data_IF_578848641968
#
_entry.id   IF_578848641968
#
_cell.length_a   1.000
_cell.length_b   1.000
_cell.length_c   1.000
_cell.angle_alpha   90.00
_cell.angle_beta   90.00
_cell.angle_gamma   90.00
#
_symmetry.space_group_name_H-M   'P 1'
#
loop_
_entity.id
_entity.type
_entity.pdbx_description
1 polymer ?
#
# COMPACT_ATOMS: atom_id res chain seq x y z
N UNK A 1 4.37 -36.72 21.64
CA UNK A 1 5.07 -35.41 21.67
C UNK A 1 4.92 -35.72 19.83
N UNK A 2 3.81 -35.05 19.09
CA UNK A 2 3.84 -34.83 17.95
C UNK A 2 4.86 -33.58 17.51
N UNK A 3 5.72 -33.51 16.63
CA UNK A 3 6.33 -32.85 15.95
C UNK A 3 5.48 -31.92 15.22
N UNK A 4 4.73 -30.51 15.96
CA UNK A 4 4.43 -30.03 14.87
C UNK A 4 5.15 -29.14 14.00
N UNK A 5 5.35 -29.99 13.03
CA UNK A 5 6.17 -29.07 11.71
C UNK A 5 5.39 -28.09 11.03
N UNK A 6 5.95 -26.66 10.87
CA UNK A 6 5.25 -25.78 10.51
C UNK A 6 4.37 -26.55 9.32
N UNK A 7 2.64 -25.97 8.90
CA UNK A 7 2.12 -25.80 7.78
C UNK A 7 2.92 -24.93 6.54
N UNK A 8 3.75 -25.30 5.93
CA UNK A 8 4.35 -24.69 4.55
C UNK A 8 3.46 -24.23 3.27
N UNK A 9 2.06 -24.84 3.52
CA UNK A 9 1.09 -24.41 2.82
C UNK A 9 0.66 -23.26 2.87
N UNK A 10 0.91 -23.05 4.15
CA UNK A 10 -0.45 -21.82 4.50
C UNK A 10 0.59 -20.56 4.42
N UNK A 11 0.32 -19.46 4.16
CA UNK A 11 0.35 -17.78 4.42
C UNK A 11 -0.21 -17.47 4.66
N UNK A 12 0.16 -16.58 6.07
CA UNK A 12 -1.20 -15.00 6.43
C UNK A 12 -0.16 -13.93 6.32
N UNK A 13 -0.87 -12.87 5.79
CA UNK A 13 -0.23 -11.30 4.95
C UNK A 13 -1.02 -10.40 5.81
N UNK A 14 -0.45 -9.53 6.32
CA UNK A 14 -1.01 -8.76 7.40
C UNK A 14 -0.68 -7.49 6.69
N UNK A 15 -1.66 -6.76 6.59
CA UNK A 15 -1.54 -5.10 6.55
C UNK A 15 -1.05 -4.32 8.34
N UNK A 16 -0.20 -3.74 7.82
CA UNK A 16 0.40 -3.25 9.07
C UNK A 16 -0.58 -2.19 10.06
N UNK A 17 -0.66 -1.05 9.51
CA UNK A 17 -1.53 -0.06 10.02
C UNK A 17 -3.27 0.07 10.21
N UNK A 18 -2.77 -0.35 11.96
CA UNK A 18 -4.91 -0.21 12.22
C UNK A 18 -5.20 -1.97 12.54
N UNK A 19 -3.89 -2.89 11.35
CA UNK A 19 -4.09 -4.69 11.80
C UNK A 19 -3.35 -4.91 12.74
N UNK A 20 -1.92 -4.69 12.79
CA UNK A 20 -1.06 -5.57 13.72
C UNK A 20 -0.37 -4.03 14.54
N UNK A 21 -0.63 -2.53 13.95
CA UNK A 21 -0.32 -1.78 15.21
C UNK A 21 -1.32 -0.47 15.70
N UNK A 22 -1.49 0.06 16.55
CA UNK A 22 -2.41 1.04 16.24
C UNK A 22 -1.61 2.13 15.48
N UNK A 23 -2.19 3.09 14.44
CA UNK A 23 -2.34 3.82 13.70
C UNK A 23 -1.21 4.99 13.77
N UNK A 24 -0.01 4.70 12.90
CA UNK A 24 1.52 5.44 13.26
C UNK A 24 2.24 4.92 14.51
N UNK A 25 2.02 4.11 15.14
CA UNK A 25 2.22 3.74 16.54
C UNK A 25 3.00 2.50 16.16
N UNK A 26 4.03 2.19 17.61
CA UNK A 26 4.70 0.87 16.91
C UNK A 26 3.98 -0.07 17.73
N UNK A 27 4.64 -2.03 17.32
CA UNK A 27 3.95 -2.88 17.91
C UNK A 27 4.22 -2.78 18.89
N UNK A 28 3.21 -3.58 19.93
CA UNK A 28 3.10 -3.76 20.94
C UNK A 28 4.09 -5.40 21.49
N UNK A 29 4.89 -5.66 22.40
CA UNK A 29 5.70 -6.98 22.53
C UNK A 29 4.72 -7.97 22.34
N UNK A 30 3.61 -8.15 22.97
CA UNK A 30 2.72 -8.76 22.93
C UNK A 30 2.18 -9.53 21.00
N UNK A 31 2.13 -8.41 20.08
CA UNK A 31 1.96 -8.57 19.05
C UNK A 31 3.10 -9.48 18.12
N UNK A 32 4.10 -8.69 18.59
CA UNK A 32 5.81 -9.39 18.24
C UNK A 32 5.91 -10.48 18.39
N UNK A 33 5.59 -10.99 19.69
CA UNK A 33 5.55 -12.65 20.31
C UNK A 33 4.71 -13.21 19.35
N UNK A 34 2.93 -12.83 18.81
CA UNK A 34 2.27 -13.25 18.30
C UNK A 34 2.90 -13.54 17.00
N UNK A 35 3.77 -12.87 16.35
CA UNK A 35 3.72 -12.50 15.00
C UNK A 35 5.10 -14.32 14.65
N UNK A 36 6.15 -14.10 15.64
CA UNK A 36 6.74 -15.33 15.85
C UNK A 36 6.43 -16.68 16.39
N UNK A 37 5.78 -16.30 17.30
CA UNK A 37 4.56 -17.30 17.77
C UNK A 37 3.81 -18.17 16.32
N UNK A 38 3.24 -17.34 15.68
CA UNK A 38 2.43 -17.65 14.36
C UNK A 38 3.46 -18.73 13.40
N UNK A 39 4.89 -18.02 13.40
CA UNK A 39 5.71 -18.04 12.33
C UNK A 39 6.22 -19.70 12.41
N UNK A 40 6.01 -19.76 13.64
CA UNK A 40 6.01 -21.57 14.19
C UNK A 40 5.32 -22.76 13.86
N UNK A 41 4.00 -21.65 13.24
CA UNK A 41 2.74 -22.88 12.57
C UNK A 41 2.38 -22.68 11.07
N UNK A 42 2.30 -21.86 10.37
CA UNK A 42 2.21 -21.29 9.17
C UNK A 42 2.90 -19.86 8.49
N UNK A 43 3.38 -19.41 7.59
CA UNK A 43 4.10 -18.51 6.40
C UNK A 43 3.27 -17.48 7.11
N UNK A 44 4.45 -16.21 7.83
CA UNK A 44 4.12 -14.78 7.65
C UNK A 44 4.90 -13.48 7.10
N UNK A 45 4.10 -12.81 6.40
CA UNK A 45 4.58 -11.86 5.89
C UNK A 45 3.83 -10.69 6.28
N UNK A 46 4.03 -9.44 5.87
CA UNK A 46 4.13 -7.80 5.87
C UNK A 46 3.79 -7.51 4.72
N UNK A 47 2.47 -6.90 4.75
CA UNK A 47 2.16 -5.99 2.97
C UNK A 47 1.41 -4.23 3.86
N UNK A 48 2.98 -3.56 3.41
CA UNK A 48 2.11 -1.96 3.61
C UNK A 48 2.39 -0.99 2.43
N UNK A 49 2.10 -0.16 2.09
CA UNK A 49 1.71 1.00 1.04
C UNK A 49 3.12 1.80 1.71
N UNK A 50 3.64 2.08 2.59
CA UNK A 50 4.50 2.72 3.16
C UNK A 50 6.11 2.19 2.45
N UNK A 51 6.81 2.96 2.34
CA UNK A 51 8.45 2.30 2.44
C UNK A 51 8.97 1.61 4.24
N UNK A 52 9.78 0.30 3.54
CA UNK A 52 10.57 -0.36 4.13
C UNK A 52 10.84 0.52 5.44
N UNK A 53 11.30 1.77 5.51
CA UNK A 53 12.15 2.41 7.00
C UNK A 53 10.94 2.68 7.81
N UNK A 54 9.73 2.88 7.16
CA UNK A 54 8.14 3.00 7.94
C UNK A 54 8.03 1.99 8.58
N UNK A 55 8.18 0.99 7.48
CA UNK A 55 7.79 -0.36 8.46
C UNK A 55 8.42 -0.77 9.50
N UNK A 56 9.98 -0.44 8.85
CA UNK A 56 10.73 -0.92 10.44
C UNK A 56 10.42 -0.56 11.75
N UNK A 57 10.20 1.20 11.67
CA UNK A 57 9.77 2.10 12.52
C UNK A 57 8.46 1.65 13.20
N UNK A 58 7.57 0.79 12.82
CA UNK A 58 6.08 0.02 13.44
C UNK A 58 6.53 -0.92 13.56
N UNK A 59 7.47 -1.83 13.18
CA UNK A 59 7.35 -3.89 13.56
C UNK A 59 8.83 -4.35 14.09
N UNK A 60 9.60 -3.28 14.29
CA UNK A 60 10.69 -2.93 14.52
C UNK A 60 12.05 -2.97 13.86
N UNK A 61 13.17 -2.80 13.54
CA UNK A 61 14.44 -2.84 12.59
C UNK A 61 14.71 -4.24 12.31
N UNK A 62 14.37 -5.56 12.93
CA UNK A 62 14.41 -7.04 12.60
C UNK A 62 13.45 -7.45 11.91
N UNK A 63 12.60 -6.55 11.43
CA UNK A 63 11.20 -7.47 11.16
C UNK A 63 11.33 -8.26 9.90
N UNK A 64 11.99 -8.04 9.10
CA UNK A 64 12.78 -8.49 7.94
C UNK A 64 13.05 -9.99 8.45
N UNK A 65 13.56 -9.87 9.83
CA UNK A 65 14.10 -11.57 9.90
C UNK A 65 13.09 -12.35 10.80
N UNK A 66 12.58 -11.67 11.42
CA UNK A 66 10.83 -11.86 12.33
C UNK A 66 9.79 -12.66 11.43
N UNK A 67 9.63 -12.58 10.04
CA UNK A 67 8.60 -12.91 9.35
C UNK A 67 9.20 -13.38 8.22
N UNK A 68 8.06 -14.26 7.22
CA UNK A 68 8.76 -14.83 6.09
C UNK A 68 9.01 -13.75 4.86
N UNK A 69 8.24 -12.89 4.97
CA UNK A 69 7.80 -12.06 3.71
C UNK A 69 7.86 -10.07 4.41
N UNK A 70 8.43 -9.82 4.04
CA UNK A 70 7.91 -7.98 4.26
C UNK A 70 8.10 -7.41 2.86
N UNK A 71 6.42 -7.06 2.49
CA UNK A 71 6.66 -5.97 1.28
C UNK A 71 5.79 -4.30 1.64
N UNK A 72 7.03 -3.63 1.33
CA UNK A 72 7.07 -2.24 1.50
C UNK A 72 6.54 -1.84 -0.07
N UNK A 73 5.95 -0.56 0.09
CA UNK A 73 5.18 -0.55 -1.05
C UNK A 73 4.51 -1.30 -1.79
N UNK A 74 3.74 -1.76 -1.47
CA UNK A 74 2.61 -2.96 -1.68
C UNK A 74 3.54 -3.98 -2.59
N UNK A 75 4.39 -4.01 -2.38
CA UNK A 75 5.66 -5.37 -2.47
C UNK A 75 6.24 -5.33 -3.94
N UNK A 76 6.45 -3.49 -4.05
CA UNK A 76 7.26 -3.07 -4.94
C UNK A 76 8.86 -3.35 -4.91
N UNK A 77 8.75 -3.30 -3.11
CA UNK A 77 10.39 -3.70 -2.51
C UNK A 77 10.09 -4.62 -1.48
N UNK A 78 10.02 -6.47 -1.90
CA UNK A 78 10.31 -7.51 -1.48
C UNK A 78 10.99 -7.90 -0.62
N UNK A 79 11.17 -8.06 0.87
CA UNK A 79 11.75 -9.22 1.22
C UNK A 79 11.25 -10.71 1.39
N UNK A 80 12.48 -11.36 1.38
CA UNK A 80 11.86 -12.65 1.78
C UNK A 80 13.27 -13.77 2.25
N UNK A 81 12.65 -14.24 3.45
CA UNK A 81 13.73 -15.07 4.41
C UNK A 81 14.47 -14.24 4.31
N UNK A 82 14.45 -13.08 4.91
CA UNK A 82 15.48 -11.74 5.44
C UNK A 82 16.78 -11.13 4.35
N UNK A 83 16.09 -11.95 3.15
CA UNK A 83 16.47 -11.24 1.72
C UNK A 83 15.89 -10.10 1.30
N UNK A 84 16.67 -9.45 0.35
CA UNK A 84 16.05 -8.58 -0.90
C UNK A 84 15.83 -9.70 -2.08
N UNK A 85 14.24 -9.81 -2.12
CA UNK A 85 14.33 -10.57 -3.32
C UNK A 85 14.17 -9.93 -4.54
N UNK A 86 12.92 -8.79 -4.52
CA UNK A 86 12.87 -7.55 -5.52
C UNK A 86 12.57 -6.47 -5.30
N UNK A 87 13.00 -5.76 -6.38
CA UNK A 87 12.21 -3.96 -6.38
C UNK A 87 12.09 -4.17 -7.61
N UNK A 88 10.92 -2.94 -7.61
CA UNK A 88 9.95 -2.88 -9.00
C UNK A 88 10.32 -0.99 -9.14
N UNK A 89 10.11 -0.35 -10.08
CA UNK A 89 9.92 1.12 -10.25
C UNK A 89 8.76 1.46 -11.16
N UNK A 90 8.54 2.34 -10.99
CA UNK A 90 7.72 3.20 -11.97
C UNK A 90 7.96 3.25 -13.38
N UNK A 91 9.17 3.81 -13.52
CA UNK A 91 10.31 3.75 -14.68
C UNK A 91 10.53 2.38 -15.40
N UNK A 92 10.73 1.74 -14.61
CA UNK A 92 11.13 0.17 -15.20
C UNK A 92 9.88 -0.47 -15.50
N UNK A 93 8.79 -0.38 -15.56
CA UNK A 93 7.66 -1.03 -15.63
C UNK A 93 6.86 -0.18 -16.85
N UNK A 94 6.52 1.21 -16.71
CA UNK A 94 5.77 1.84 -18.02
C UNK A 94 6.74 2.25 -18.21
N UNK A 95 8.01 2.56 -18.58
CA UNK A 95 8.50 3.03 -19.40
C UNK A 95 8.90 4.56 -19.71
N UNK A 96 9.65 5.07 -20.08
CA UNK A 96 10.17 6.26 -20.25
C UNK A 96 9.29 7.25 -21.29
N UNK A 97 8.62 6.95 -22.47
CA UNK A 97 7.82 7.77 -23.20
C UNK A 97 6.84 7.52 -22.57
N UNK A 98 5.96 6.56 -21.81
CA UNK A 98 4.68 6.93 -21.26
C UNK A 98 4.77 7.83 -20.15
N UNK A 99 5.74 7.68 -19.37
CA UNK A 99 5.94 8.74 -18.19
C UNK A 99 6.15 10.07 -18.48
N UNK A 100 7.00 10.33 -19.46
CA UNK A 100 7.25 11.82 -19.57
C UNK A 100 6.04 12.21 -20.65
N UNK A 101 5.36 11.42 -21.62
CA UNK A 101 4.24 11.50 -22.02
C UNK A 101 3.29 12.50 -20.51
N UNK A 102 2.90 11.33 -19.69
CA UNK A 102 1.63 11.83 -18.90
C UNK A 102 2.67 12.90 -17.83
N UNK A 103 4.00 12.98 -17.24
CA UNK A 103 4.20 14.04 -16.72
C UNK A 103 3.87 15.62 -17.50
N UNK A 104 4.45 15.63 -19.09
CA UNK A 104 4.30 16.72 -20.32
C UNK A 104 2.59 17.07 -19.92
N UNK A 105 1.84 16.10 -20.11
CA UNK A 105 0.24 16.65 -20.06
C UNK A 105 0.30 17.10 -18.61
N UNK A 106 0.42 16.36 -17.29
CA UNK A 106 0.04 16.64 -16.04
C UNK A 106 0.58 18.36 -16.02
N UNK A 107 1.55 18.67 -16.55
CA UNK A 107 2.34 20.19 -16.13
C UNK A 107 1.72 21.13 -17.05
N UNK A 108 1.21 20.50 -18.60
CA UNK A 108 0.49 21.55 -19.08
C UNK A 108 -1.27 21.86 -18.70
N UNK A 109 -1.74 21.03 -18.18
CA UNK A 109 -3.13 20.87 -17.15
C UNK A 109 -2.73 21.48 -16.14
N UNK A 110 -1.81 22.03 -15.37
CA UNK A 110 -1.56 22.42 -14.25
C UNK A 110 -0.87 24.12 -14.09
N UNK A 111 -0.61 24.31 -15.64
CA UNK A 111 -0.14 25.43 -16.12
C UNK A 111 -1.22 25.97 -16.25
N UNK A 112 -2.50 25.33 -16.21
CA UNK A 112 -3.87 26.45 -17.06
C UNK A 112 -5.09 26.36 -15.60
N UNK A 113 -4.93 25.86 -14.80
CA UNK A 113 -5.09 25.69 -13.31
C UNK A 113 -5.14 27.00 -12.74
N UNK A 114 -6.03 28.05 -12.52
CA UNK A 114 -5.96 29.33 -11.56
C UNK A 114 -6.27 28.92 -10.53
N UNK A 115 -5.11 28.81 -9.23
CA UNK A 115 -6.01 28.80 -7.95
C UNK A 115 -5.30 29.68 -6.93
N UNK A 116 -5.83 30.26 -5.63
CA UNK A 116 -5.62 31.47 -5.40
C UNK A 116 -4.24 31.41 -4.76
N UNK A 117 -3.25 30.09 -4.71
CA UNK A 117 -2.23 29.87 -4.18
C UNK A 117 -1.52 28.96 -5.05
N UNK A 118 -0.54 28.80 -5.42
CA UNK A 118 0.51 27.84 -5.97
C UNK A 118 2.10 28.03 -5.47
N UNK A 119 2.52 26.45 -4.77
CA UNK A 119 3.76 26.21 -4.38
C UNK A 119 4.21 25.48 -5.41
N UNK A 120 5.30 24.89 -4.48
CA UNK A 120 5.95 23.65 -5.58
C UNK A 120 5.89 22.20 -5.16
N UNK A 121 6.81 21.28 -6.26
CA UNK A 121 6.24 19.45 -6.14
C UNK A 121 4.84 19.53 -6.34
N UNK A 122 4.82 20.23 -7.99
CA UNK A 122 3.25 19.68 -8.19
C UNK A 122 3.28 18.50 -8.77
N UNK A 123 4.77 17.69 -8.50
CA UNK A 123 4.42 16.27 -9.48
C UNK A 123 5.86 15.54 -8.05
N UNK A 124 5.25 14.51 -7.50
CA UNK A 124 6.28 14.12 -6.72
C UNK A 124 6.39 12.29 -7.27
N UNK A 125 7.73 12.33 -8.10
CA UNK A 125 7.87 11.08 -8.44
C UNK A 125 8.13 10.12 -7.07
N UNK A 126 7.55 8.83 -6.88
CA UNK A 126 8.04 7.89 -6.01
C UNK A 126 8.19 6.62 -6.92
N UNK A 127 9.06 6.14 -6.07
CA UNK A 127 9.22 4.27 -6.75
C UNK A 127 8.19 3.40 -7.18
N UNK A 128 6.83 3.73 -6.32
CA UNK A 128 5.77 3.14 -6.97
C UNK A 128 4.68 3.98 -7.67
N UNK A 129 4.90 5.34 -8.30
CA UNK A 129 4.02 5.92 -8.37
C UNK A 129 3.76 8.02 -8.32
N UNK A 130 3.20 8.61 -9.41
CA UNK A 130 3.54 9.60 -9.22
C UNK A 130 2.35 10.25 -8.46
N UNK A 131 3.01 10.87 -7.35
CA UNK A 131 1.76 12.07 -6.94
C UNK A 131 2.01 13.45 -6.91
N UNK A 132 0.33 14.08 -7.79
CA UNK A 132 0.44 14.83 -8.47
C UNK A 132 -1.14 15.77 -7.61
N UNK A 133 -0.21 17.47 -7.38
CA UNK A 133 -1.06 18.10 -6.65
C UNK A 133 -0.92 19.71 -7.12
N UNK A 134 -2.45 19.75 -7.62
CA UNK A 134 -2.66 21.16 -8.28
C UNK A 134 -1.93 22.40 -7.81
N UNK A 135 -2.09 22.38 -6.53
CA UNK A 135 -1.41 23.37 -5.39
C UNK A 135 0.21 23.77 -5.29
N UNK A 136 0.71 21.98 -5.09
CA UNK A 136 1.86 21.66 -4.87
C UNK A 136 2.18 21.08 -3.44
N UNK A 137 2.79 20.28 -3.34
CA UNK A 137 2.63 19.54 -2.03
C UNK A 137 3.95 20.57 -1.07
N UNK A 138 4.28 21.37 -1.28
CA UNK A 138 5.35 22.59 -0.52
C UNK A 138 4.25 23.67 -0.09
N UNK A 139 2.68 23.30 0.06
CA UNK A 139 1.98 24.29 0.71
C UNK A 139 1.98 24.37 2.20
N UNK A 140 1.62 25.57 2.94
CA UNK A 140 1.21 25.35 4.22
C UNK A 140 0.01 24.56 5.17
N UNK A 141 -0.03 24.00 6.25
CA UNK A 141 -1.35 23.67 6.49
C UNK A 141 -2.66 24.56 6.00
N UNK A 142 -2.27 25.87 6.35
CA UNK A 142 -3.99 26.43 6.34
C UNK A 142 -3.50 26.63 4.94
N UNK A 143 -2.90 26.65 3.84
CA UNK A 143 -2.76 26.68 2.21
C UNK A 143 -3.76 25.36 1.69
N UNK A 144 -3.05 24.07 2.44
CA UNK A 144 -3.64 22.76 2.33
C UNK A 144 -4.99 22.99 2.93
N UNK A 145 -5.58 23.59 3.51
CA UNK A 145 -7.39 23.34 4.13
C UNK A 145 -8.06 24.19 2.92
N UNK A 146 -7.37 25.34 2.72
CA UNK A 146 -8.06 26.53 1.36
C UNK A 146 -8.38 25.85 0.35
N UNK A 147 -7.08 25.00 -0.19
CA UNK A 147 -6.98 24.56 -1.92
C UNK A 147 -8.07 23.32 -1.29
N UNK A 148 -8.12 22.54 -0.18
CA UNK A 148 -9.38 21.51 0.02
C UNK A 148 -10.80 21.69 -0.21
N UNK A 149 -11.15 23.05 0.68
CA UNK A 149 -12.80 23.86 0.85
C UNK A 149 -12.73 24.40 -0.55
N UNK A 150 -11.83 24.63 -1.51
CA UNK A 150 -12.01 25.07 -2.63
C UNK A 150 -12.53 23.66 -3.79
N UNK A 151 -10.99 23.02 -3.86
CA UNK A 151 -11.98 21.66 -4.22
C UNK A 151 -12.80 20.71 -4.13
N UNK A 152 -13.17 21.01 -2.87
CA UNK A 152 -14.60 19.92 -2.71
C UNK A 152 -16.21 20.77 -3.56
N UNK A 153 -15.86 22.68 -3.83
CA UNK A 153 -16.55 23.04 -4.33
C UNK A 153 -16.87 22.74 -6.10
N UNK A 154 -15.01 23.11 -6.42
CA UNK A 154 -14.81 23.36 -7.84
C UNK A 154 -14.81 22.21 -8.83
N UNK A 155 -14.28 20.77 -7.30
CA UNK A 155 -14.11 19.54 -8.20
C UNK A 155 -12.45 19.43 -9.23
N UNK A 156 -11.80 20.16 -8.44
CA UNK A 156 -10.31 20.49 -9.39
C UNK A 156 -9.73 18.84 -9.83
N UNK A 157 -8.99 18.44 -8.69
CA UNK A 157 -8.48 16.95 -8.70
C UNK A 157 -9.78 16.00 -9.35
N UNK A 158 -11.15 16.27 -9.12
CA UNK A 158 -11.90 15.08 -10.03
C UNK A 158 -11.90 15.37 -11.03
N UNK A 159 -12.06 16.28 -11.61
CA UNK A 159 -11.84 17.01 -13.01
C UNK A 159 -10.70 16.52 -14.23
N UNK A 160 -9.57 17.27 -13.26
CA UNK A 160 -8.17 16.79 -14.07
C UNK A 160 -8.05 14.93 -13.99
N UNK A 161 -8.50 14.34 -12.79
CA UNK A 161 -8.30 12.85 -13.25
C UNK A 161 -9.10 12.18 -14.08
N UNK A 162 -10.31 12.88 -14.02
CA UNK A 162 -11.23 12.57 -15.71
C UNK A 162 -10.55 12.66 -16.74
N UNK A 163 -9.95 13.93 -16.99
CA UNK A 163 -9.51 14.48 -18.13
C UNK A 163 -8.47 13.00 -18.72
N UNK A 164 -7.38 13.22 -17.52
CA UNK A 164 -6.32 11.48 -17.33
C UNK A 164 -6.84 10.67 -17.48
N UNK A 165 -7.77 10.15 -17.33
CA UNK A 165 -8.41 8.81 -17.79
C UNK A 165 -8.68 8.82 -18.96
N UNK A 166 -9.45 9.93 -19.49
CA UNK A 166 -9.99 9.64 -20.79
C UNK A 166 -8.23 9.38 -21.61
N UNK A 167 -7.68 10.67 -21.56
CA UNK A 167 -6.15 10.75 -22.22
C UNK A 167 -5.48 9.33 -22.30
N UNK A 168 -5.25 9.18 -21.32
CA UNK A 168 -4.48 7.57 -21.41
C UNK A 168 -4.65 6.25 -20.85
N UNK A 169 -6.07 6.49 -21.69
CA UNK A 169 -7.08 4.96 -21.53
C UNK A 169 -6.45 3.99 -21.95
N UNK A 170 -6.67 2.97 -21.33
CA UNK A 170 -6.22 1.29 -22.16
C UNK A 170 -4.60 1.78 -21.77
N UNK A 171 -3.89 2.56 -21.37
CA UNK A 171 -2.30 2.89 -20.75
C UNK A 171 -1.81 1.77 -19.80
N UNK A 172 -2.95 1.33 -18.87
CA UNK A 172 -2.42 1.00 -17.47
C UNK A 172 -2.70 1.53 -16.91
N UNK A 173 -3.11 2.51 -16.37
CA UNK A 173 -2.79 3.40 -15.12
C UNK A 173 -4.14 3.56 -14.46
N UNK A 174 -3.82 3.55 -12.98
CA UNK A 174 -4.90 3.82 -11.50
C UNK A 174 -4.72 4.98 -11.23
N UNK A 175 -6.00 5.57 -10.86
CA UNK A 175 -5.79 7.04 -10.32
C UNK A 175 -6.70 6.89 -8.74
N UNK A 176 -5.82 7.23 -7.90
CA UNK A 176 -6.50 7.44 -6.77
C UNK A 176 -6.28 8.96 -5.77
N UNK A 177 -7.75 9.52 -5.87
CA UNK A 177 -8.06 10.76 -5.38
C UNK A 177 -8.08 10.42 -3.67
N UNK A 178 -6.66 10.68 -2.93
CA UNK A 178 -6.22 10.55 -1.47
C UNK A 178 -6.27 11.88 -0.56
N UNK A 179 -6.19 12.21 0.43
CA UNK A 179 -6.43 13.43 1.20
C UNK A 179 -6.71 14.79 0.94
N UNK A 180 -5.64 15.78 0.91
CA UNK A 180 -6.48 17.03 0.70
C UNK A 180 -6.02 17.76 -0.10
N UNK A 181 -4.80 17.53 -0.97
CA UNK A 181 -4.23 18.33 -2.06
C UNK A 181 -3.72 17.67 -2.88
N UNK A 182 -4.10 15.89 -2.85
CA UNK A 182 -2.96 15.11 -4.13
C UNK A 182 -4.21 14.12 -4.76
N UNK A 183 -3.66 13.63 -5.64
CA UNK A 183 -4.40 12.70 -6.22
C UNK A 183 -2.94 11.48 -6.67
N UNK A 184 -2.76 10.21 -6.52
CA UNK A 184 -1.77 9.49 -6.80
C UNK A 184 -2.20 8.70 -8.14
N UNK A 185 -1.05 8.43 -8.91
CA UNK A 185 -0.78 7.56 -10.46
C UNK A 185 -0.48 6.67 -10.16
N UNK A 186 -0.31 5.78 -10.73
CA UNK A 186 0.18 4.03 -10.42
C UNK A 186 -0.08 3.13 -11.52
N UNK A 187 0.42 2.26 -11.91
CA UNK A 187 0.26 1.10 -12.63
C UNK A 187 -0.78 0.43 -12.26
N UNK A 188 -1.85 -0.10 -13.19
CA UNK A 188 -2.84 -1.34 -12.59
C UNK A 188 -2.32 -2.25 -12.10
N UNK A 189 -2.82 -2.62 -10.17
CA UNK A 189 -2.56 -3.77 -10.16
C UNK A 189 -1.21 -3.52 -9.15
N UNK A 190 -0.84 -2.39 -9.13
CA UNK A 190 0.04 -1.88 -8.13
C UNK A 190 -0.03 -1.69 -6.86
N UNK A 191 -1.68 -1.42 -6.56
CA UNK A 191 -2.49 -1.43 -4.77
C UNK A 191 -1.91 -3.32 -4.17
N UNK A 192 -2.17 -3.28 -2.99
CA UNK A 192 -1.80 -4.76 -2.44
C UNK A 192 -2.10 -6.06 -3.01
N UNK A 193 -2.56 -5.91 -4.25
CA UNK A 193 -2.34 -7.72 -4.73
C UNK A 193 -1.06 -7.59 -5.70
N UNK A 194 -0.21 -6.79 -5.75
CA UNK A 194 0.80 -6.40 -6.47
C UNK A 194 1.68 -8.27 -5.52
N UNK A 195 2.10 -7.95 -4.34
CA UNK A 195 2.34 -8.77 -3.47
C UNK A 195 1.72 -10.13 -3.91
N UNK A 196 0.66 -10.20 -4.32
CA UNK A 196 0.25 -11.56 -4.70
C UNK A 196 0.94 -12.58 -5.75
N UNK A 197 1.42 -11.53 -6.67
CA UNK A 197 2.14 -12.11 -8.01
C UNK A 197 3.65 -12.50 -7.72
N UNK A 198 4.17 -11.85 -5.96
CA UNK A 198 5.30 -12.41 -6.19
C UNK A 198 5.08 -13.78 -5.13
N UNK A 199 4.10 -13.81 -4.34
CA UNK A 199 4.24 -15.19 -3.57
C UNK A 199 3.60 -16.78 -4.21
N UNK A 200 2.90 -16.04 -5.26
CA UNK A 200 2.25 -17.07 -6.58
C UNK A 200 2.91 -18.34 -6.85
N UNK A 201 4.44 -17.98 -6.93
CA UNK A 201 5.86 -18.61 -7.40
C UNK A 201 6.06 -19.60 -6.13
N UNK A 202 5.80 -19.19 -4.66
CA UNK A 202 5.42 -20.51 -3.73
C UNK A 202 4.21 -21.40 -3.77
N UNK A 203 3.48 -21.36 -4.33
CA UNK A 203 2.13 -22.36 -4.57
C UNK A 203 1.53 -22.75 -3.06
N UNK A 204 0.86 -21.81 -2.23
CA UNK A 204 0.58 -21.82 -1.50
C UNK A 204 -1.00 -22.30 -1.51
N UNK A 205 -1.68 -23.19 -0.97
CA UNK A 205 -2.65 -23.70 -0.34
C UNK A 205 -3.89 -22.77 -0.64
N UNK A 206 -3.58 -21.78 0.60
CA UNK A 206 -4.31 -20.78 1.51
C UNK A 206 -3.59 -19.60 1.63
N UNK A 207 -4.33 -18.28 1.24
CA UNK A 207 -3.71 -17.60 1.99
C UNK A 207 -4.41 -16.52 2.43
N UNK A 208 -4.15 -16.19 3.76
CA UNK A 208 -5.00 -15.64 4.50
C UNK A 208 -4.41 -13.85 4.52
N UNK A 209 -5.32 -12.92 4.47
CA UNK A 209 -4.87 -11.81 3.87
C UNK A 209 -5.96 -11.11 5.31
N UNK A 210 -5.24 -10.20 6.59
CA UNK A 210 -5.98 -9.35 7.43
C UNK A 210 -5.71 -7.99 7.25
N UNK A 211 -6.88 -7.28 7.24
CA UNK A 211 -6.74 -5.71 7.16
C UNK A 211 -7.80 -5.04 7.69
N UNK A 212 -7.48 -3.42 7.73
CA UNK A 212 -8.40 -3.08 8.45
C UNK A 212 -9.36 -2.24 7.69
N UNK A 213 -8.81 -2.12 6.69
CA UNK A 213 -9.87 -1.12 5.24
C UNK A 213 -10.27 -1.74 4.13
N UNK A 214 -10.87 -2.95 4.43
CA UNK A 214 -11.45 -3.81 3.42
C UNK A 214 -12.62 -3.36 3.05
N UNK A 215 -13.07 -1.79 2.96
CA UNK A 215 -14.62 -1.34 2.19
C UNK A 215 -13.68 -0.85 0.82
N UNK A 216 -15.20 -0.56 0.03
CA UNK A 216 -14.97 0.09 -1.26
C UNK A 216 -13.86 1.27 -0.82
N UNK A 217 -13.14 1.77 -1.46
CA UNK A 217 -11.98 2.92 -1.27
C UNK A 217 -10.89 2.67 -0.23
N UNK A 218 -10.97 1.54 0.88
CA UNK A 218 -10.06 1.59 1.45
C UNK A 218 -8.81 0.85 1.01
N UNK A 219 -7.61 1.22 0.99
CA UNK A 219 -6.38 0.18 0.64
C UNK A 219 -6.27 -1.08 0.73
N UNK A 220 -7.23 -2.05 1.53
CA UNK A 220 -6.83 -3.09 1.81
C UNK A 220 -7.77 -3.73 0.84
N UNK A 221 -8.87 -3.33 0.26
CA UNK A 221 -10.27 -3.56 -0.34
C UNK A 221 -9.62 -4.71 -1.27
N UNK A 222 -8.98 -4.23 -2.52
CA UNK A 222 -8.20 -5.06 -3.53
C UNK A 222 -7.44 -6.35 -2.97
N UNK A 223 -6.80 -6.49 -2.55
CA UNK A 223 -6.34 -7.47 -1.71
C UNK A 223 -7.38 -8.72 -1.27
N UNK A 224 -8.28 -8.01 -0.07
CA UNK A 224 -9.46 -8.63 0.87
C UNK A 224 -10.22 -9.45 -0.40
N UNK A 225 -10.91 -8.84 -1.23
CA UNK A 225 -11.50 -9.04 -2.46
C UNK A 225 -10.78 -10.19 -3.21
N UNK A 226 -9.46 -10.11 -3.24
CA UNK A 226 -9.05 -10.98 -4.33
C UNK A 226 -8.75 -12.57 -4.69
N UNK A 227 -9.44 -13.20 -5.33
CA UNK A 227 -10.38 -14.62 -5.26
C UNK A 227 -8.45 -15.76 -4.74
N UNK A 228 -7.44 -15.21 -4.69
CA UNK A 228 -6.46 -15.94 -4.24
C UNK A 228 -6.42 -15.57 -2.68
N UNK A 229 -7.10 -15.05 -2.01
CA UNK A 229 -7.16 -14.79 -0.66
C UNK A 229 -8.55 -15.37 0.07
N UNK A 230 -8.26 -15.76 1.32
CA UNK A 230 -9.17 -15.83 2.49
C UNK A 230 -8.94 -14.62 3.24
N UNK A 231 -9.82 -13.72 2.91
CA UNK A 231 -10.02 -12.23 3.26
C UNK A 231 -10.74 -12.11 4.72
N UNK A 232 -9.94 -11.50 6.25
CA UNK A 232 -10.09 -11.15 7.39
C UNK A 232 -10.30 -9.95 7.72
N UNK A 233 -11.38 -9.29 8.15
CA UNK A 233 -11.38 -7.45 8.34
C UNK A 233 -11.27 -7.99 9.84
N UNK A 234 -10.68 -6.63 10.18
CA UNK A 234 -10.37 -6.43 11.34
C UNK A 234 -10.34 -5.03 11.81
N UNK A 235 -10.60 -4.95 12.94
CA UNK A 235 -10.70 -3.30 13.41
C UNK A 235 -9.61 -2.54 14.48
N UNK A 236 -8.75 -3.49 14.83
CA UNK A 236 -7.72 -3.17 15.65
C UNK A 236 -6.38 -4.91 15.67
N UNK A 237 -5.84 -4.59 16.09
CA UNK A 237 -4.89 -5.33 16.47
C UNK A 237 -5.34 -6.66 17.51
N UNK A 238 -5.78 -6.09 18.54
CA UNK A 238 -6.23 -7.12 19.22
C UNK A 238 -7.21 -7.94 18.65
N UNK A 239 -7.92 -7.70 17.70
CA UNK A 239 -8.83 -8.60 16.73
C UNK A 239 -8.12 -9.53 15.72
N UNK A 240 -6.91 -8.87 15.40
CA UNK A 240 -6.44 -9.97 14.51
C UNK A 240 -5.47 -10.80 15.39
N UNK A 241 -5.22 -10.31 17.00
CA UNK A 241 -4.53 -11.82 17.34
C UNK A 241 -5.60 -12.44 18.13
N UNK A 242 -7.03 -12.41 18.13
CA UNK A 242 -7.87 -12.97 18.72
C UNK A 242 -8.06 -13.92 17.55
N UNK A 243 -8.62 -13.62 16.22
CA UNK A 243 -8.51 -14.60 15.46
C UNK A 243 -7.50 -15.45 14.77
N UNK A 244 -6.53 -15.00 14.72
CA UNK A 244 -4.83 -15.63 14.46
C UNK A 244 -5.29 -16.82 16.21
N UNK A 245 -5.50 -16.64 16.93
CA UNK A 245 -5.84 -17.53 18.20
C UNK A 245 -6.15 -18.88 17.75
N UNK A 246 -7.86 -18.42 17.11
CA UNK A 246 -8.95 -19.20 16.68
C UNK A 246 -8.10 -20.20 15.34
N UNK A 247 -7.70 -19.54 14.73
CA UNK A 247 -7.30 -19.87 13.14
C UNK A 247 -6.02 -21.09 13.72
N UNK A 248 -5.33 -21.32 14.45
CA UNK A 248 -4.03 -21.50 13.95
C UNK A 248 -3.41 -21.84 15.35
N UNK A 249 -3.96 -21.74 16.63
CA UNK A 249 -3.58 -22.33 17.87
C UNK A 249 -4.55 -23.08 18.95
N UNK A 250 -5.69 -23.23 18.16
CA UNK A 250 -6.41 -24.38 18.55
C UNK A 250 -6.57 -25.57 18.22
#
# INVERSE_FOLDING_TARGET
MSENTADTSTLCLFDVDGTLTAARQCVTPEMKALLEKLRTRVRVGVVGGSDLSKIQEQLGDDVIQIVDYVFAENGLVAYKNGQLHSIQSIQAHMGEELLQDFINFCLNYMAKIKLPKKRGTFIEFRNGMLNISPIGRSCTQEERREFYELDQKEKIREKFVSVLKEEFKGKGLSFSIGGQISFDVFPDGWDKRYCLGIVEEDKYSNIHFFGDKTKPGGNDYEIFCDPRTIGHEVSCPEETQQLCEQLFFS
#
